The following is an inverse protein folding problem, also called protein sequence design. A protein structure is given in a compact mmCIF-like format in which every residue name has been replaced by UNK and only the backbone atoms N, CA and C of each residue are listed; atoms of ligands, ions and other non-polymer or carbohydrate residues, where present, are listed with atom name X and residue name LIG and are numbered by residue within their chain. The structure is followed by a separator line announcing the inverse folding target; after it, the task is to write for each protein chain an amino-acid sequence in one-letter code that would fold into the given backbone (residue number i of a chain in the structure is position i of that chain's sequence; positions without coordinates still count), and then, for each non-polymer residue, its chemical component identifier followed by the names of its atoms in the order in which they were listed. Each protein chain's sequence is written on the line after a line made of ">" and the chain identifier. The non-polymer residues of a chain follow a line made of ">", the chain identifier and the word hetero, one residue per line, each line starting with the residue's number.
data_IF_282955792175
#
_entry.id   IF_282955792175
#
_cell.length_a   1.000
_cell.length_b   1.000
_cell.length_c   1.000
_cell.angle_alpha   90.00
_cell.angle_beta   90.00
_cell.angle_gamma   90.00
#
_symmetry.space_group_name_H-M   'P 1'
#
loop_
_entity.id
_entity.type
_entity.pdbx_description
1 polymer ?
#
# COMPACT_ATOMS: atom_id res chain seq x y z
N UNK A 1 -12.79 -18.25 1.35
CA UNK A 1 -12.41 -17.08 2.17
C UNK A 1 -13.13 -15.73 0.96
N UNK A 2 -13.78 -14.57 1.28
CA UNK A 2 -13.99 -13.94 0.68
C UNK A 2 -13.17 -13.21 -0.63
N UNK A 3 -13.44 -12.86 -1.47
CA UNK A 3 -12.76 -12.06 -2.71
C UNK A 3 -11.66 -10.75 -2.12
N UNK A 4 -12.56 -10.29 -1.20
CA UNK A 4 -11.91 -8.97 -0.73
C UNK A 4 -10.79 -9.15 0.28
N UNK A 5 -10.80 -10.12 1.19
CA UNK A 5 -9.70 -11.06 1.76
C UNK A 5 -8.40 -11.27 0.72
N UNK A 6 -9.22 -12.14 -0.29
CA UNK A 6 -8.19 -12.53 -0.92
C UNK A 6 -7.42 -12.04 -1.61
N UNK A 7 -8.13 -10.94 -2.08
CA UNK A 7 -7.16 -9.31 -3.06
C UNK A 7 -5.77 -8.65 -1.69
N UNK A 8 -6.87 -8.87 -0.53
CA UNK A 8 -6.07 -8.09 0.69
C UNK A 8 -4.57 -8.88 1.01
N UNK A 9 -4.60 -9.97 0.88
CA UNK A 9 -2.98 -10.64 0.80
C UNK A 9 -2.72 -11.03 -0.29
N UNK A 10 -3.39 -11.03 -1.56
CA UNK A 10 -2.42 -11.19 -3.08
C UNK A 10 -1.67 -9.56 -3.22
N UNK A 11 -2.59 -8.44 -3.04
CA UNK A 11 -2.14 -7.01 -3.61
C UNK A 11 -0.50 -6.56 -2.96
N UNK A 12 -0.30 -7.20 -1.82
CA UNK A 12 0.75 -6.36 -1.13
C UNK A 12 2.22 -6.98 -1.99
N UNK A 13 2.04 -8.63 -2.65
CA UNK A 13 2.80 -9.81 -2.97
C UNK A 13 2.97 -9.06 -4.24
N UNK A 14 1.86 -8.41 -5.30
CA UNK A 14 1.92 -8.31 -6.01
C UNK A 14 2.56 -6.99 -6.74
N UNK A 15 2.34 -5.76 -5.77
CA UNK A 15 2.67 -4.49 -5.57
C UNK A 15 4.17 -3.99 -5.29
N UNK A 16 4.61 -4.81 -4.88
CA UNK A 16 6.07 -4.60 -4.52
C UNK A 16 7.42 -4.87 -5.45
N UNK A 17 6.62 -5.43 -6.35
CA UNK A 17 7.35 -5.73 -7.87
C UNK A 17 7.07 -4.66 -8.84
N UNK A 18 5.59 -4.47 -9.24
CA UNK A 18 4.97 -3.62 -10.29
C UNK A 18 3.51 -2.67 -9.62
N UNK A 19 3.22 -1.97 -10.30
CA UNK A 19 2.02 -1.16 -10.34
C UNK A 19 0.75 -2.71 -10.98
N UNK A 20 0.04 -2.55 -9.97
CA UNK A 20 -0.86 -3.80 -10.42
C UNK A 20 -2.46 -3.25 -10.65
N UNK A 21 -3.42 -3.21 -11.88
CA UNK A 21 -4.56 -2.90 -12.12
C UNK A 21 -5.35 -3.70 -12.14
N UNK A 22 -6.44 -3.15 -11.91
CA UNK A 22 -7.72 -4.70 -11.84
C UNK A 22 -7.71 -5.55 -12.55
N UNK A 23 -7.22 -5.74 -13.56
CA UNK A 23 -6.89 -6.82 -14.94
C UNK A 23 -5.91 -7.41 -14.07
N UNK A 24 -4.87 -7.29 -14.05
CA UNK A 24 -3.60 -7.94 -13.78
C UNK A 24 -4.30 -8.63 -12.07
N UNK A 25 -5.00 -8.04 -11.17
CA UNK A 25 -5.28 -8.72 -10.06
C UNK A 25 -6.13 -9.46 -10.20
N UNK A 26 -7.69 -9.35 -10.90
CA UNK A 26 -8.72 -10.39 -11.41
C UNK A 26 -8.27 -11.37 -12.08
N UNK A 27 -6.65 -11.49 -13.10
CA UNK A 27 -6.44 -12.82 -14.16
C UNK A 27 -5.89 -13.54 -12.71
N UNK A 28 -4.90 -12.34 -11.41
CA UNK A 28 -4.60 -14.32 -10.82
C UNK A 28 -5.51 -14.96 -9.31
N UNK A 29 -6.91 -13.98 -9.54
CA UNK A 29 -7.49 -14.99 -9.34
C UNK A 29 -8.46 -15.66 -10.38
N UNK A 30 -8.39 -15.34 -11.53
CA UNK A 30 -8.76 -16.06 -12.47
C UNK A 30 -10.28 -15.71 -12.50
N UNK A 31 -10.28 -14.86 -12.74
CA UNK A 31 -11.82 -13.81 -12.42
C UNK A 31 -11.70 -12.67 -13.77
N UNK A 32 -12.71 -12.46 -14.67
CA UNK A 32 -12.11 -11.26 -15.41
C UNK A 32 -12.57 -10.20 -14.43
N UNK A 33 -12.20 -8.82 -15.03
CA UNK A 33 -12.68 -7.08 -13.88
C UNK A 33 -14.12 -7.22 -14.07
N UNK A 34 -15.05 -7.48 -14.90
CA UNK A 34 -16.25 -7.12 -14.29
C UNK A 34 -16.97 -7.74 -12.92
N UNK A 35 -16.43 -9.62 -13.04
CA UNK A 35 -17.16 -10.47 -12.09
C UNK A 35 -16.53 -9.75 -10.86
N UNK A 36 -15.39 -9.44 -10.42
CA UNK A 36 -14.50 -9.00 -9.45
C UNK A 36 -14.99 -7.59 -9.20
N UNK A 37 -15.42 -6.63 -9.93
CA UNK A 37 -15.83 -5.34 -9.44
C UNK A 37 -17.33 -5.72 -8.96
N UNK A 38 -18.03 -6.58 -9.46
CA UNK A 38 -19.19 -6.88 -9.18
C UNK A 38 -19.78 -7.74 -7.39
N UNK A 39 -18.64 -8.42 -7.63
CA UNK A 39 -18.17 -9.40 -6.25
C UNK A 39 -17.83 -8.55 -5.09
N UNK A 40 -16.72 -7.34 -5.21
CA UNK A 40 -16.42 -6.39 -4.46
C UNK A 40 -17.26 -5.49 -4.19
N UNK A 41 -18.37 -5.07 -5.07
CA UNK A 41 -19.30 -4.40 -4.60
C UNK A 41 -20.63 -4.84 -3.79
N UNK A 42 -20.14 -5.92 -4.07
CA UNK A 42 -21.55 -6.44 -3.32
C UNK A 42 -21.52 -6.55 -1.52
N UNK A 43 -19.45 -6.71 -1.38
CA UNK A 43 -19.33 -6.55 -0.14
C UNK A 43 -19.05 -5.48 0.39
N UNK A 44 -19.69 -4.39 -0.08
CA UNK A 44 -19.33 -3.00 0.08
C UNK A 44 -17.98 -2.65 0.19
N UNK A 45 -16.85 -2.71 -1.01
CA UNK A 45 -15.54 -2.22 -1.22
C UNK A 45 -15.51 -2.29 -2.59
N UNK A 46 -14.30 -1.99 -3.18
CA UNK A 46 -13.65 -1.63 -4.74
C UNK A 46 -12.12 -2.67 -4.78
N UNK A 47 -12.07 -2.37 -6.22
CA UNK A 47 -10.46 -2.42 -6.06
C UNK A 47 -9.84 -1.34 -6.07
N UNK A 48 -10.10 -0.51 -6.15
CA UNK A 48 -9.75 1.15 -5.61
C UNK A 48 -9.27 1.45 -4.25
N UNK A 49 -10.13 1.08 -3.54
CA UNK A 49 -10.24 0.92 -2.05
C UNK A 49 -9.38 0.37 -1.28
N UNK A 50 -9.14 -1.17 -2.21
CA UNK A 50 -8.34 -2.25 -1.20
C UNK A 50 -7.00 -1.80 -2.13
N UNK A 51 -6.99 -1.60 -3.25
CA UNK A 51 -4.91 -1.02 -3.79
C UNK A 51 -5.13 0.02 -2.72
N UNK A 52 -5.71 1.23 -2.10
CA UNK A 52 -5.36 2.18 -1.42
C UNK A 52 -5.14 1.67 0.00
N UNK A 53 -5.73 0.94 0.59
CA UNK A 53 -5.55 -0.16 1.56
C UNK A 53 -3.79 -0.25 1.97
N UNK A 54 -4.14 -0.97 0.43
CA UNK A 54 -2.22 -1.63 0.63
C UNK A 54 -1.04 -0.99 0.26
N UNK A 55 -1.79 0.25 -0.39
CA UNK A 55 -0.52 1.00 -0.26
C UNK A 55 0.04 1.83 0.90
N UNK A 56 -1.15 2.02 1.48
CA UNK A 56 -0.84 2.75 3.01
C UNK A 56 -0.25 1.80 3.83
N UNK A 57 -0.83 0.64 3.67
CA UNK A 57 0.28 -0.58 4.57
C UNK A 57 2.18 -0.77 4.05
N UNK A 58 1.73 -0.58 2.82
CA UNK A 58 3.15 -0.56 2.43
C UNK A 58 4.28 0.33 2.93
N UNK A 59 3.38 1.22 2.14
CA UNK A 59 4.08 2.92 2.75
C UNK A 59 4.62 2.87 3.60
N UNK A 60 3.82 2.47 4.81
CA UNK A 60 4.19 2.41 6.68
C UNK A 60 5.57 1.48 6.53
N UNK A 61 5.53 0.65 6.22
CA UNK A 61 6.26 -0.45 5.96
C UNK A 61 8.02 0.19 5.64
N UNK A 62 7.77 0.61 4.44
CA UNK A 62 8.87 1.14 4.16
C UNK A 62 9.24 2.90 4.16
N UNK A 63 8.26 3.31 4.97
CA UNK A 63 8.93 4.72 5.93
C UNK A 63 9.30 4.36 7.10
N UNK A 64 8.95 3.18 8.02
CA UNK A 64 9.29 2.97 9.47
C UNK A 64 10.55 1.80 9.08
N UNK A 65 10.72 1.34 8.25
CA UNK A 65 11.73 0.17 8.31
C UNK A 65 12.84 0.17 7.40
N UNK A 66 13.02 0.87 6.57
CA UNK A 66 13.68 1.10 5.62
C UNK A 66 14.64 3.16 5.70
N UNK A 67 15.68 3.04 4.57
CA UNK A 67 15.59 4.25 4.92
C UNK A 67 15.75 4.41 2.99
N UNK A 68 14.87 3.80 2.22
CA UNK A 68 14.42 3.83 0.96
C UNK A 68 14.17 5.34 0.84
N UNK A 69 14.92 6.18 -0.31
CA UNK A 69 14.58 7.83 -0.59
C UNK A 69 12.40 7.64 -0.62
N UNK A 70 12.09 9.02 -0.81
CA UNK A 70 10.65 8.98 -0.49
C UNK A 70 10.32 9.09 -2.41
N UNK A 71 11.09 9.81 -3.28
CA UNK A 71 10.70 9.19 -4.50
C UNK A 71 10.60 7.96 -5.03
N UNK A 72 11.42 7.08 -4.70
CA UNK A 72 11.57 6.03 -4.77
C UNK A 72 10.54 5.31 -4.50
N UNK A 73 10.03 5.57 -2.95
CA UNK A 73 8.86 4.56 -2.32
C UNK A 73 7.66 5.21 -3.35
N UNK A 74 7.39 6.40 -3.68
CA UNK A 74 6.44 7.24 -4.38
C UNK A 74 6.06 6.06 -5.76
N UNK A 75 7.04 5.80 -6.46
CA UNK A 75 7.67 5.58 -7.59
C UNK A 75 7.26 3.84 -7.53
N UNK A 76 7.44 3.12 -6.73
CA UNK A 76 7.53 1.59 -6.22
C UNK A 76 6.04 1.27 -5.79
N UNK A 77 5.41 2.43 -5.91
CA UNK A 77 3.66 2.02 -4.89
C UNK A 77 2.64 2.53 -6.27
N UNK A 78 3.49 3.17 -7.02
CA UNK A 78 2.63 3.55 -8.73
C UNK A 78 2.15 4.64 -8.91
N UNK A 79 2.69 6.05 -8.10
CA UNK A 79 2.58 6.71 -7.93
C UNK A 79 3.50 7.46 -9.26
N UNK A 80 2.42 8.66 -10.33
CA UNK A 80 3.23 9.49 -11.17
C UNK A 80 4.45 10.25 -10.47
N UNK A 81 4.23 10.56 -9.46
CA UNK A 81 5.09 11.81 -8.68
C UNK A 81 4.83 11.51 -7.64
N UNK A 82 5.77 12.66 -6.95
CA UNK A 82 6.13 12.49 -5.22
C UNK A 82 4.67 13.15 -4.72
N UNK A 83 4.54 13.99 -5.33
CA UNK A 83 3.44 15.19 -4.65
C UNK A 83 2.48 14.29 -4.18
N UNK A 84 1.62 13.64 -5.12
CA UNK A 84 0.32 12.32 -5.46
C UNK A 84 0.85 11.40 -3.53
N UNK A 85 2.01 11.10 -3.91
CA UNK A 85 2.38 10.46 -2.54
C UNK A 85 2.52 11.31 -1.47
N UNK A 86 2.75 12.45 -1.10
CA UNK A 86 2.57 13.53 -0.53
C UNK A 86 1.28 13.63 0.16
N UNK A 87 -0.01 13.60 -0.73
CA UNK A 87 -1.63 14.21 -0.26
C UNK A 87 -1.68 12.44 -0.01
N UNK A 88 -1.22 11.87 -0.30
CA UNK A 88 -1.92 10.28 -0.01
C UNK A 88 -1.54 9.89 1.97
N UNK A 89 -0.08 10.22 1.84
CA UNK A 89 0.91 10.36 3.22
C UNK A 89 -0.41 11.38 4.19
N UNK A 90 -0.54 12.44 3.78
CA UNK A 90 -0.92 13.26 5.04
C UNK A 90 -2.84 12.53 4.89
N UNK A 91 -3.09 12.24 4.22
CA UNK A 91 -4.57 11.70 4.04
C UNK A 91 -4.43 10.38 4.97
N UNK A 92 -3.53 9.43 5.10
CA UNK A 92 -3.37 7.99 5.73
C UNK A 92 -2.63 8.71 6.88
N UNK A 93 -1.95 9.54 7.14
CA UNK A 93 -1.25 9.27 8.20
C UNK A 93 -1.03 10.89 9.30
N UNK A 94 -1.73 11.99 8.58
CA UNK A 94 -2.10 13.25 9.07
C UNK A 94 -0.53 13.98 9.19
N UNK A 95 0.49 13.55 8.34
CA UNK A 95 1.48 14.20 7.85
C UNK A 95 2.47 13.80 6.92
N UNK A 96 3.38 14.68 6.29
CA UNK A 96 4.15 14.74 5.32
C UNK A 96 4.86 13.10 5.70
N UNK A 97 5.35 12.36 4.41
CA UNK A 97 5.91 11.39 4.12
C UNK A 97 7.40 11.53 5.47
N UNK A 98 8.09 12.52 5.28
CA UNK A 98 9.27 12.87 5.75
C UNK A 98 9.08 12.96 7.60
N UNK A 99 8.31 13.59 7.47
CA UNK A 99 7.34 13.86 8.74
C UNK A 99 6.95 12.24 9.74
N UNK A 100 6.55 11.98 8.94
CA UNK A 100 5.87 10.39 9.55
C UNK A 100 7.19 9.58 9.92
N UNK A 101 8.02 9.44 8.92
CA UNK A 101 9.11 8.32 8.84
C UNK A 101 10.14 9.10 10.52
N UNK A 102 10.67 10.05 10.19
CA UNK A 102 11.05 11.16 11.49
C UNK A 102 10.48 10.25 12.48
N UNK A 103 8.88 10.85 12.69
CA UNK A 103 8.94 10.62 14.10
C UNK A 103 8.38 9.30 14.69
N UNK A 104 8.25 8.25 13.95
CA UNK A 104 8.51 6.62 14.14
C UNK A 104 9.80 6.57 14.04
N UNK A 105 10.65 7.04 13.70
CA UNK A 105 12.19 6.65 14.22
C UNK A 105 12.68 7.12 15.52
N UNK A 106 12.14 8.54 15.97
CA UNK A 106 11.98 9.16 17.18
C UNK A 106 10.90 8.15 18.39
N UNK A 107 9.72 7.30 17.87
CA UNK A 107 9.55 7.08 19.15
C UNK A 107 9.64 5.33 19.26
N UNK A 108 10.63 4.67 18.34
CA UNK A 108 11.28 3.36 18.25
C UNK A 108 11.99 3.23 19.54
N UNK A 109 12.24 2.38 20.80
CA UNK A 109 12.89 2.27 21.92
C UNK A 109 14.22 1.72 21.10
N UNK A 110 15.17 2.84 21.92
CA UNK A 110 16.43 2.18 21.83
C UNK A 110 16.87 0.50 21.37
N UNK A 111 16.05 0.42 23.00
CA UNK A 111 16.61 -1.12 23.04
C UNK A 111 16.04 -2.45 22.41
N UNK A 112 15.28 -1.82 21.57
CA UNK A 112 14.79 -2.77 20.18
C UNK A 112 15.64 -3.12 19.44
N UNK A 113 16.71 -2.17 19.17
CA UNK A 113 17.61 -2.55 18.65
C UNK A 113 18.71 -3.53 18.72
N UNK A 114 19.22 -4.56 19.02
CA UNK A 114 19.49 -5.68 19.79
C UNK A 114 19.64 -6.26 18.55
N UNK A 115 19.21 -6.07 18.92
CA UNK A 115 19.97 -6.48 18.59
C UNK A 115 20.13 -6.99 17.94
N UNK A 116 20.04 -7.49 17.78
CA UNK A 116 19.85 -8.16 16.98
C UNK A 116 19.89 -8.16 16.31
#
# INVERSE_FOLDING_TARGET
>A
MPIDQQLLELLPQLMRFRTVDISAAAAALRLNPRTMQRKLKALGTSFEALRDATRKTLAQEYLVETSIPLARIAHSLGYSDLAVFHRSCTRWFDQTPAKFREQSRRSRPLVMSPSH
#
